data_IF_264689721840
#
_entry.id   IF_264689721840
#
_cell.length_a   1.000
_cell.length_b   1.000
_cell.length_c   1.000
_cell.angle_alpha   90.00
_cell.angle_beta   90.00
_cell.angle_gamma   90.00
#
_symmetry.space_group_name_H-M   'P 1'
#
loop_
_entity.id
_entity.type
_entity.pdbx_description
1 polymer ?
#
# COMPACT_ATOMS: atom_id res chain seq x y z
N UNK A 1 -4.19 21.38 3.40
CA UNK A 1 -5.31 22.02 1.94
C UNK A 1 -5.64 23.23 1.54
N UNK A 2 -5.45 24.24 2.87
CA UNK A 2 -5.96 25.50 3.00
C UNK A 2 -5.04 26.54 1.81
N UNK A 3 -3.90 26.24 1.60
CA UNK A 3 -2.47 26.92 1.28
C UNK A 3 -2.97 27.17 -0.19
N UNK A 4 -3.14 25.90 -1.15
CA UNK A 4 -3.09 25.59 -2.36
C UNK A 4 -4.68 26.65 -3.11
N UNK A 5 -5.86 26.83 -2.49
CA UNK A 5 -6.63 27.51 -2.61
C UNK A 5 -6.59 28.76 -2.64
N UNK A 6 -5.55 29.13 -1.77
CA UNK A 6 -5.32 30.89 -1.38
C UNK A 6 -4.54 31.08 -2.32
N UNK A 7 -3.20 30.58 -2.68
CA UNK A 7 -1.94 30.60 -3.59
C UNK A 7 -2.41 30.84 -5.05
N UNK A 8 -3.35 29.85 -5.50
CA UNK A 8 -3.23 29.49 -6.42
C UNK A 8 -4.77 29.72 -7.56
N UNK A 9 -5.61 29.76 -6.40
CA UNK A 9 -7.39 30.00 -6.41
C UNK A 9 -7.64 28.75 -7.08
N UNK A 10 -9.21 28.00 -8.00
CA UNK A 10 -9.61 27.45 -7.49
C UNK A 10 -9.21 26.01 -8.75
N UNK A 11 -8.56 26.61 -9.74
CA UNK A 11 -7.72 25.48 -10.51
C UNK A 11 -6.90 24.49 -10.13
N UNK A 12 -6.23 25.13 -8.98
CA UNK A 12 -5.26 23.72 -8.16
C UNK A 12 -6.11 22.96 -7.75
N UNK A 13 -6.43 23.04 -6.99
CA UNK A 13 -7.15 21.74 -5.90
C UNK A 13 -7.68 20.71 -6.86
N UNK A 14 -8.28 21.65 -7.57
CA UNK A 14 -8.97 20.21 -9.04
C UNK A 14 -7.81 19.72 -9.48
N UNK A 15 -6.57 20.33 -9.91
CA UNK A 15 -5.83 19.29 -10.85
C UNK A 15 -5.42 18.65 -10.16
N UNK A 16 -4.98 19.09 -8.53
CA UNK A 16 -3.99 18.01 -7.29
C UNK A 16 -5.45 17.08 -6.89
N UNK A 17 -6.11 17.50 -7.22
CA UNK A 17 -7.30 15.82 -6.89
C UNK A 17 -7.22 14.96 -8.25
N UNK A 18 -7.33 15.73 -9.38
CA UNK A 18 -7.19 15.28 -10.46
C UNK A 18 -6.22 13.83 -10.36
N UNK A 19 -4.50 14.76 -10.15
CA UNK A 19 -3.33 13.76 -10.24
C UNK A 19 -3.74 12.64 -8.94
N UNK A 20 -3.99 13.21 -8.14
CA UNK A 20 -4.34 11.85 -7.17
C UNK A 20 -4.88 10.75 -7.51
N UNK A 21 -6.15 10.73 -8.05
CA UNK A 21 -6.84 10.24 -8.42
C UNK A 21 -6.19 9.25 -9.83
N UNK A 22 -5.54 9.60 -10.16
CA UNK A 22 -5.20 8.87 -11.68
C UNK A 22 -3.67 8.34 -11.31
N UNK A 23 -2.86 8.66 -10.02
CA UNK A 23 -2.09 8.00 -9.04
C UNK A 23 -2.65 6.77 -8.47
N UNK A 24 -3.73 7.17 -7.64
CA UNK A 24 -4.81 5.70 -7.14
C UNK A 24 -4.99 4.82 -7.89
N UNK A 25 -5.31 5.19 -9.24
CA UNK A 25 -5.68 4.30 -10.34
C UNK A 25 -4.42 3.31 -10.90
N UNK A 26 -3.67 3.75 -11.21
CA UNK A 26 -2.48 3.92 -12.17
C UNK A 26 -1.59 2.65 -11.33
N UNK A 27 -1.19 3.21 -9.94
CA UNK A 27 -0.56 2.63 -8.81
C UNK A 27 -0.43 1.10 -8.25
N UNK A 28 0.45 0.47 -8.72
CA UNK A 28 0.51 -0.92 -8.38
C UNK A 28 2.07 -1.18 -7.61
N UNK A 29 1.81 -1.86 -6.22
CA UNK A 29 3.00 -2.07 -5.08
C UNK A 29 2.72 -3.34 -5.08
N UNK A 30 4.06 -3.92 -5.58
CA UNK A 30 4.58 -5.38 -5.20
C UNK A 30 4.13 -5.66 -3.63
N UNK A 31 3.63 -6.72 -3.23
CA UNK A 31 3.66 -6.93 -2.23
C UNK A 31 5.14 -7.31 -1.16
N UNK A 32 6.02 -7.78 -1.91
CA UNK A 32 7.38 -7.41 -1.22
C UNK A 32 7.60 -6.21 -0.75
N UNK A 33 6.96 -5.08 -1.23
CA UNK A 33 7.42 -3.51 -0.58
C UNK A 33 6.16 -3.28 0.36
N UNK A 34 5.64 -4.63 1.28
CA UNK A 34 4.82 -4.51 2.04
C UNK A 34 3.29 -4.03 1.57
N UNK A 35 2.35 -4.83 1.82
CA UNK A 35 0.78 -4.95 1.50
C UNK A 35 0.17 -3.99 2.06
N UNK A 36 0.62 -2.95 2.80
CA UNK A 36 -0.28 -1.74 3.48
C UNK A 36 0.98 -0.42 3.03
N UNK A 37 -0.28 0.70 2.98
CA UNK A 37 0.05 1.70 2.86
C UNK A 37 -0.49 2.66 1.30
N UNK A 38 -0.38 3.91 1.45
CA UNK A 38 -0.09 4.78 -0.14
C UNK A 38 0.97 4.77 -0.82
N UNK A 39 0.36 4.80 -1.97
CA UNK A 39 1.75 5.15 -2.85
C UNK A 39 2.94 6.04 -2.51
N UNK A 40 3.74 5.69 -2.97
CA UNK A 40 5.22 6.71 -3.17
C UNK A 40 4.42 8.11 -3.48
N UNK A 41 3.88 8.03 -4.58
CA UNK A 41 3.21 8.95 -5.38
C UNK A 41 2.06 9.77 -4.38
N UNK A 42 1.26 9.30 -4.30
CA UNK A 42 -0.03 9.58 -3.46
C UNK A 42 0.07 10.50 -2.46
N UNK A 43 1.71 9.84 -1.66
CA UNK A 43 2.15 10.85 -0.50
C UNK A 43 3.03 11.96 -0.68
N UNK A 44 3.41 11.97 -1.70
CA UNK A 44 3.93 13.30 -2.14
C UNK A 44 2.97 14.10 -2.53
N UNK A 45 1.54 13.57 -3.24
CA UNK A 45 0.71 13.95 -4.06
C UNK A 45 -0.33 15.01 -2.37
N UNK A 46 -0.51 14.24 -1.46
CA UNK A 46 -0.84 14.45 -0.39
C UNK A 46 -0.52 15.46 0.76
N UNK A 47 1.15 15.30 0.29
CA UNK A 47 1.98 16.32 1.45
C UNK A 47 2.47 14.97 2.55
N UNK A 48 2.66 13.75 2.66
CA UNK A 48 2.70 13.03 3.89
C UNK A 48 3.65 12.71 3.50
N UNK A 49 4.82 12.96 2.48
CA UNK A 49 5.90 12.07 2.41
C UNK A 49 7.16 12.24 3.14
N UNK A 50 6.81 13.59 3.97
CA UNK A 50 7.67 13.82 5.24
C UNK A 50 7.37 13.08 6.66
N UNK A 51 6.28 12.43 6.33
CA UNK A 51 5.79 12.02 7.81
C UNK A 51 5.59 10.75 8.18
N UNK A 52 5.06 9.84 9.47
CA UNK A 52 5.39 8.49 9.56
C UNK A 52 4.74 8.65 10.56
N UNK A 53 3.79 7.46 10.45
CA UNK A 53 2.92 7.00 11.85
C UNK A 53 3.29 5.75 12.36
N UNK A 54 3.04 5.49 13.48
CA UNK A 54 3.36 4.06 13.87
C UNK A 54 2.10 2.81 13.01
N UNK A 55 1.14 2.96 11.92
CA UNK A 55 0.66 2.51 11.34
C UNK A 55 1.30 2.21 10.39
N UNK A 56 1.93 3.05 9.87
CA UNK A 56 2.90 2.59 8.71
C UNK A 56 3.97 1.49 8.73
N UNK A 57 4.38 1.43 10.11
CA UNK A 57 5.28 0.75 10.80
C UNK A 57 4.82 -0.70 11.18
N UNK A 58 3.86 -0.64 11.51
CA UNK A 58 3.55 -1.45 12.44
C UNK A 58 2.10 -2.36 11.90
N UNK A 59 1.94 -2.66 10.71
CA UNK A 59 0.50 -2.96 10.12
C UNK A 59 -0.27 -3.98 10.49
N UNK A 60 0.08 -4.33 11.60
CA UNK A 60 -1.11 -5.57 12.03
C UNK A 60 -0.92 -7.28 11.77
N UNK A 61 -0.65 -7.46 10.14
CA UNK A 61 -0.07 -8.36 9.19
C UNK A 61 0.49 -9.63 10.06
N UNK A 62 1.33 -9.08 11.09
CA UNK A 62 2.10 -10.03 11.98
C UNK A 62 1.12 -11.42 13.06
N UNK A 63 -0.28 -10.78 12.91
CA UNK A 63 -1.01 -11.40 13.66
C UNK A 63 -2.02 -12.91 13.09
N UNK A 64 -2.26 -12.68 11.90
CA UNK A 64 -3.41 -13.58 11.41
C UNK A 64 -4.06 -13.53 9.94
N UNK A 65 -3.04 -14.02 8.77
CA UNK A 65 -3.25 -14.69 7.40
C UNK A 65 -3.55 -16.06 7.80
N UNK A 66 -3.85 -16.85 9.10
CA UNK A 66 -4.09 -18.34 8.94
C UNK A 66 -5.58 -18.09 9.35
N UNK A 67 -6.44 -18.63 8.29
CA UNK A 67 -7.89 -18.65 8.93
C UNK A 67 -8.12 -19.48 10.36
N UNK A 68 -8.84 -18.80 11.40
CA UNK A 68 -9.32 -18.63 11.83
C UNK A 68 -10.47 -19.64 11.93
N UNK A 69 -10.66 -20.64 10.98
CA UNK A 69 -11.93 -21.75 10.82
C UNK A 69 -11.68 -22.71 12.85
N UNK A 70 -12.74 -22.35 12.94
CA UNK A 70 -12.88 -22.95 14.32
C UNK A 70 -12.07 -23.89 14.91
N UNK A 71 -11.40 -23.63 15.86
CA UNK A 71 -10.80 -24.46 16.92
C UNK A 71 -9.56 -25.21 16.33
N UNK A 72 -8.49 -25.32 15.99
CA UNK A 72 -6.97 -25.40 16.90
C UNK A 72 -6.02 -24.11 16.84
N UNK A 73 -5.98 -23.88 17.62
CA UNK A 73 -4.36 -22.97 18.08
C UNK A 73 -3.39 -24.06 18.46
N UNK A 74 -2.79 -24.31 17.51
CA UNK A 74 -1.58 -25.30 18.07
C UNK A 74 -0.59 -24.41 17.98
N UNK A 75 -0.14 -23.98 19.25
CA UNK A 75 0.97 -23.41 20.44
C UNK A 75 2.45 -23.96 19.56
N UNK A 76 2.95 -23.64 18.36
CA UNK A 76 4.42 -24.06 17.52
C UNK A 76 4.68 -23.62 16.79
N UNK A 77 4.08 -22.61 16.38
CA UNK A 77 5.01 -22.03 14.80
C UNK A 77 5.09 -20.76 15.14
N UNK A 78 6.51 -20.56 15.11
CA UNK A 78 7.18 -19.45 15.44
C UNK A 78 8.36 -19.60 13.72
N UNK A 79 6.96 -19.25 12.83
CA UNK A 79 7.56 -19.43 11.45
C UNK A 79 7.46 -18.37 11.24
N UNK A 80 8.84 -17.15 10.45
CA UNK A 80 8.97 -16.34 10.15
C UNK A 80 7.85 -16.14 8.68
N UNK A 81 6.72 -15.49 9.11
CA UNK A 81 5.43 -15.20 7.88
C UNK A 81 6.09 -14.55 6.99
N UNK A 82 7.53 -13.33 7.11
CA UNK A 82 7.68 -13.10 5.75
C UNK A 82 8.00 -13.93 4.66
N UNK A 83 7.62 -15.42 4.64
CA UNK A 83 7.93 -16.10 3.30
C UNK A 83 6.62 -16.34 2.44
N UNK A 84 5.55 -15.67 3.02
CA UNK A 84 4.54 -15.77 2.17
C UNK A 84 3.40 -14.92 1.28
N UNK A 85 4.32 -13.90 1.14
CA UNK A 85 4.22 -12.64 0.05
C UNK A 85 4.49 -13.40 -1.12
N UNK A 86 4.11 -13.61 -2.73
CA UNK A 86 4.14 -13.73 -3.49
C UNK A 86 5.29 -13.47 -4.18
N UNK A 87 6.74 -14.13 -4.95
CA UNK A 87 7.60 -13.70 -5.30
C UNK A 87 7.35 -12.50 -6.22
N UNK A 88 8.07 -11.38 -6.01
CA UNK A 88 8.00 -10.45 -7.28
C UNK A 88 7.35 -10.40 -9.02
N UNK A 89 8.70 -11.64 -9.02
CA UNK A 89 8.29 -12.42 -10.73
C UNK A 89 6.77 -12.75 -10.72
N UNK A 90 6.34 -13.76 -9.69
CA UNK A 90 4.87 -14.45 -10.14
C UNK A 90 3.42 -13.30 -10.01
N UNK A 91 3.96 -12.68 -9.14
CA UNK A 91 2.76 -11.13 -9.07
C UNK A 91 2.68 -10.51 -10.49
N UNK A 92 3.90 -10.15 -10.74
CA UNK A 92 4.56 -9.57 -12.11
C UNK A 92 3.38 -10.14 -13.39
N UNK A 93 4.00 -12.08 -13.36
CA UNK A 93 3.44 -12.82 -14.50
C UNK A 93 2.16 -12.47 -14.23
N UNK A 94 1.60 -12.52 -13.21
CA UNK A 94 0.13 -12.99 -13.20
C UNK A 94 -1.07 -11.16 -13.32
N UNK A 95 -0.32 -10.03 -12.90
CA UNK A 95 -0.70 -8.76 -13.26
C UNK A 95 -0.89 -8.43 -15.14
N UNK A 96 0.40 -8.65 -15.51
CA UNK A 96 0.71 -8.49 -16.92
C UNK A 96 0.42 -9.89 -17.50
N UNK A 97 -0.09 -10.75 -17.34
CA UNK A 97 -0.33 -11.37 -18.27
C UNK A 97 0.56 -12.53 -18.92
N UNK A 98 1.46 -12.67 -18.70
CA UNK A 98 2.81 -12.28 -19.54
C UNK A 98 3.61 -13.80 -18.86
N UNK A 99 3.60 -15.05 -19.60
CA UNK A 99 4.12 -16.04 -19.32
C UNK A 99 5.33 -16.11 -19.93
N UNK A 100 6.19 -15.84 -19.27
CA UNK A 100 7.92 -16.09 -19.71
C UNK A 100 8.52 -17.52 -19.64
#
# INVERSE_FOLDING_TARGET
MSMLRREFGIAEPIRRGMEVRICQEGEWRPAVLGYKGEGVHEEILSGRDSSVDWEDVFNGEFCCRGKCEEGKANDGDTGNETQNAPDFHSEMENRLKMNW
#
